data_IF_389707250882
#
_entry.id   IF_389707250882
#
_cell.length_a   1.000
_cell.length_b   1.000
_cell.length_c   1.000
_cell.angle_alpha   90.00
_cell.angle_beta   90.00
_cell.angle_gamma   90.00
#
_symmetry.space_group_name_H-M   'P 1'
#
loop_
_entity.id
_entity.type
_entity.pdbx_description
1 polymer ?
#
# COMPACT_ATOMS: atom_id res chain seq x y z
N UNK A 1 -5.98 -48.64 18.40
CA UNK A 1 -4.78 -47.89 18.43
C UNK A 1 -4.85 -47.68 16.68
N UNK A 2 -5.14 -48.36 16.16
CA UNK A 2 -4.27 -47.87 14.40
C UNK A 2 -5.16 -46.59 14.05
N UNK A 3 -6.55 -46.21 14.15
CA UNK A 3 -7.50 -45.33 13.85
C UNK A 3 -7.65 -44.04 14.09
N UNK A 4 -6.73 -44.26 15.47
CA UNK A 4 -6.28 -42.78 15.94
C UNK A 4 -5.03 -42.13 15.53
N UNK A 5 -3.92 -43.12 15.03
CA UNK A 5 -2.88 -42.55 13.93
C UNK A 5 -3.24 -42.32 13.04
N UNK A 6 -4.66 -43.07 12.20
CA UNK A 6 -4.34 -41.87 10.67
C UNK A 6 -5.83 -41.15 11.47
N UNK A 7 -6.22 -41.06 12.21
CA UNK A 7 -6.68 -39.36 12.48
C UNK A 7 -5.78 -38.43 12.96
N UNK A 8 -4.67 -38.89 13.44
CA UNK A 8 -3.53 -37.88 13.65
C UNK A 8 -2.71 -37.55 12.49
N UNK A 9 -2.54 -38.29 11.73
CA UNK A 9 -1.83 -37.73 10.44
C UNK A 9 -3.12 -37.21 8.97
N UNK A 10 -4.35 -37.71 9.40
CA UNK A 10 -5.13 -36.82 8.65
C UNK A 10 -5.45 -34.96 9.02
N UNK A 11 -5.47 -35.31 10.21
CA UNK A 11 -5.37 -33.72 10.92
C UNK A 11 -4.24 -32.72 10.46
N UNK A 12 -2.99 -33.34 11.03
CA UNK A 12 -1.84 -32.97 10.89
C UNK A 12 -1.43 -32.86 9.22
N UNK A 13 -2.01 -33.05 8.41
CA UNK A 13 -1.79 -32.85 6.78
C UNK A 13 -2.71 -31.73 6.20
N UNK A 14 -4.16 -32.19 7.00
CA UNK A 14 -5.03 -30.97 6.93
C UNK A 14 -4.51 -29.66 6.93
N UNK A 15 -4.07 -29.83 8.47
CA UNK A 15 -3.42 -28.14 8.96
C UNK A 15 -2.13 -27.36 7.95
N UNK A 16 -1.13 -28.67 7.96
CA UNK A 16 -0.03 -28.62 7.56
C UNK A 16 -0.43 -27.13 5.88
N UNK A 17 -1.44 -28.27 5.16
CA UNK A 17 -2.26 -27.22 3.96
C UNK A 17 -2.88 -26.27 4.10
N UNK A 18 -3.87 -26.20 5.34
CA UNK A 18 -3.96 -24.91 5.40
C UNK A 18 -3.98 -23.93 5.94
N UNK A 19 -2.49 -23.74 6.50
CA UNK A 19 -1.56 -22.94 6.82
C UNK A 19 -0.92 -22.70 5.52
N UNK A 20 -0.36 -23.66 4.87
CA UNK A 20 0.25 -23.01 3.50
C UNK A 20 -0.39 -22.35 2.57
N UNK A 21 -2.04 -22.46 2.31
CA UNK A 21 -2.87 -22.01 1.43
C UNK A 21 -2.87 -20.65 1.82
N UNK A 22 -3.51 -20.20 3.05
CA UNK A 22 -3.10 -19.23 4.03
C UNK A 22 -2.09 -18.25 3.65
N UNK A 23 -0.92 -18.62 3.92
CA UNK A 23 0.03 -17.52 4.06
C UNK A 23 0.23 -17.84 2.16
N UNK A 24 0.06 -18.46 0.98
CA UNK A 24 0.11 -17.82 0.19
C UNK A 24 -0.87 -17.20 -1.03
N UNK A 25 -2.45 -17.02 0.07
CA UNK A 25 -3.08 -16.14 0.28
C UNK A 25 -2.91 -14.83 0.45
N UNK A 26 -2.38 -14.59 1.45
CA UNK A 26 -1.66 -13.45 2.41
C UNK A 26 -0.60 -12.99 1.32
N UNK A 27 0.20 -13.44 0.93
CA UNK A 27 1.41 -13.25 -0.47
C UNK A 27 0.54 -12.77 -2.25
N UNK A 28 -0.62 -12.68 -2.00
CA UNK A 28 -1.62 -12.69 -2.51
C UNK A 28 -2.54 -11.61 -2.39
N UNK A 29 -2.59 -10.97 -1.37
CA UNK A 29 -3.23 -9.76 -0.47
C UNK A 29 -2.47 -8.75 -0.66
N UNK A 30 -0.96 -8.67 -0.88
CA UNK A 30 -0.03 -7.38 -1.39
C UNK A 30 -0.31 -7.14 -2.88
N UNK A 31 -1.36 -6.85 -3.54
CA UNK A 31 -1.70 -5.74 -4.22
C UNK A 31 -2.18 -4.51 -4.10
N UNK A 32 -1.32 -3.71 -4.43
CA UNK A 32 -1.39 -2.11 -4.04
C UNK A 32 -2.86 -1.73 -4.31
N UNK A 33 -3.95 -2.52 -4.35
CA UNK A 33 -5.04 -1.64 -4.93
C UNK A 33 -6.06 -1.82 -3.78
N UNK A 34 -5.78 -0.57 -3.10
CA UNK A 34 -6.91 -0.21 -1.94
C UNK A 34 -8.16 -0.17 -2.58
N UNK A 35 -9.01 -0.81 -1.17
CA UNK A 35 -10.73 -0.73 -1.72
C UNK A 35 -10.81 0.64 -2.34
N UNK A 36 -11.93 0.44 -3.53
CA UNK A 36 -12.64 1.68 -4.55
C UNK A 36 -13.13 3.09 -3.35
N UNK A 37 -13.31 2.73 -1.95
CA UNK A 37 -13.72 3.55 -0.95
C UNK A 37 -12.33 3.79 -0.04
N UNK A 38 -11.02 3.27 -0.15
CA UNK A 38 -10.02 3.67 0.53
C UNK A 38 -8.92 4.54 -0.32
N UNK A 39 -9.05 5.83 0.00
CA UNK A 39 -7.87 7.01 -0.27
C UNK A 39 -6.72 5.47 0.18
N UNK A 40 -6.07 5.11 -1.62
CA UNK A 40 -4.49 4.42 -1.25
C UNK A 40 -3.56 4.88 -0.46
N UNK A 41 -2.36 3.79 -1.05
CA UNK A 41 -1.21 4.21 0.09
C UNK A 41 -0.97 5.69 -0.35
N UNK A 42 -0.79 6.40 0.21
CA UNK A 42 -0.87 8.14 0.18
C UNK A 42 1.17 8.31 0.37
N UNK A 43 1.46 8.30 -0.75
CA UNK A 43 3.03 8.67 -1.47
C UNK A 43 3.38 9.89 -0.59
N UNK A 44 4.67 9.93 -0.33
CA UNK A 44 5.41 11.48 0.28
C UNK A 44 5.50 12.17 -0.93
N UNK A 45 5.61 13.57 -0.50
CA UNK A 45 5.16 14.54 -0.91
C UNK A 45 7.43 14.94 -1.97
N UNK A 46 7.25 15.16 -2.96
CA UNK A 46 8.49 15.94 -3.80
C UNK A 46 8.86 15.23 -5.02
N UNK A 47 10.37 15.44 -5.80
CA UNK A 47 10.67 15.61 -6.64
C UNK A 47 11.21 13.67 -7.14
N UNK A 48 11.48 12.73 -6.03
CA UNK A 48 11.94 11.67 -5.92
C UNK A 48 10.84 10.60 -6.50
N UNK A 49 9.53 11.36 -5.51
CA UNK A 49 8.30 10.34 -5.78
C UNK A 49 7.16 10.35 -6.67
N UNK A 50 7.87 11.97 -7.32
CA UNK A 50 7.47 12.35 -9.13
C UNK A 50 8.07 11.63 -9.87
N UNK A 51 9.33 11.19 -9.54
CA UNK A 51 10.29 10.46 -11.17
C UNK A 51 10.45 11.83 -11.94
N UNK A 52 10.67 13.38 -10.54
CA UNK A 52 11.32 14.43 -11.76
C UNK A 52 12.27 14.47 -11.14
N UNK A 53 13.24 15.31 -11.97
CA UNK A 53 14.78 15.57 -11.39
C UNK A 53 14.66 16.67 -10.86
N UNK A 54 15.67 16.64 -9.31
CA UNK A 54 15.22 17.92 -8.83
C UNK A 54 15.59 19.11 -9.52
N UNK A 55 16.47 18.99 -10.70
CA UNK A 55 16.82 20.65 -11.39
C UNK A 55 15.61 21.15 -12.60
N UNK A 56 15.07 20.21 -12.34
CA UNK A 56 13.37 20.01 -13.37
C UNK A 56 12.23 20.70 -12.43
N UNK A 57 12.53 20.45 -11.22
CA UNK A 57 11.10 20.81 -10.31
C UNK A 57 11.24 22.33 -9.78
N UNK A 58 9.93 22.40 -10.44
CA UNK A 58 9.52 23.82 -9.78
C UNK A 58 8.52 24.21 -8.95
N UNK A 59 8.55 25.88 -8.93
CA UNK A 59 7.30 26.04 -8.05
C UNK A 59 5.98 25.62 -8.23
N UNK A 60 5.38 25.06 -9.47
CA UNK A 60 4.33 25.09 -9.76
C UNK A 60 4.57 23.32 -9.80
N UNK A 61 5.52 22.69 -9.95
CA UNK A 61 5.58 20.91 -9.44
C UNK A 61 4.89 21.02 -8.28
N UNK A 62 5.62 21.48 -7.06
CA UNK A 62 5.60 21.54 -5.62
C UNK A 62 4.12 22.08 -5.20
N UNK A 63 3.27 23.24 -5.65
CA UNK A 63 2.20 23.89 -5.56
C UNK A 63 1.26 22.55 -6.27
N UNK A 64 1.12 21.95 -7.28
CA UNK A 64 0.36 20.56 -7.54
C UNK A 64 0.69 19.59 -6.64
N UNK A 65 1.75 19.17 -5.97
CA UNK A 65 2.50 18.26 -5.12
C UNK A 65 1.64 18.23 -3.84
N UNK A 66 1.89 19.32 -3.24
CA UNK A 66 1.33 19.98 -1.89
C UNK A 66 -0.13 20.11 -1.84
N UNK A 67 -1.25 19.74 -3.01
CA UNK A 67 -2.54 19.93 -3.27
C UNK A 67 -3.10 18.79 -3.23
N UNK A 68 -2.56 17.73 -3.08
CA UNK A 68 -3.03 16.23 -2.84
C UNK A 68 -2.68 15.58 -1.33
N UNK A 69 -3.22 14.73 -0.60
CA UNK A 69 -4.54 15.35 -0.96
C UNK A 69 -5.65 16.22 -0.54
N UNK A 70 -5.04 16.96 0.51
CA UNK A 70 -5.65 18.16 0.69
C UNK A 70 -6.18 18.69 -0.03
N UNK A 71 -7.36 19.35 -0.10
CA UNK A 71 -7.63 20.08 -1.12
C UNK A 71 -7.79 22.29 -0.47
N UNK A 72 -6.32 21.85 0.65
CA UNK A 72 -5.98 23.07 0.89
C UNK A 72 -5.22 24.14 -0.32
N UNK A 73 -5.24 25.08 -0.55
CA UNK A 73 -4.53 25.64 -1.70
C UNK A 73 -3.25 25.95 -1.13
N UNK A 74 -2.25 25.72 -1.88
CA UNK A 74 -0.69 25.81 -1.72
C UNK A 74 -0.42 27.35 -1.06
N UNK A 75 0.64 27.07 0.52
CA UNK A 75 0.67 27.83 1.23
C UNK A 75 1.32 29.02 0.68
N UNK A 76 1.69 29.24 -0.59
CA UNK A 76 2.38 30.13 -1.08
C UNK A 76 1.65 31.46 -1.52
N UNK A 77 0.88 32.00 -0.93
CA UNK A 77 0.07 33.14 -1.01
C UNK A 77 0.89 34.10 0.00
N UNK A 78 1.97 34.87 -0.43
CA UNK A 78 2.91 35.59 -0.36
C UNK A 78 1.54 37.21 -0.85
N UNK A 79 0.67 37.30 0.27
CA UNK A 79 0.11 38.08 -0.06
C UNK A 79 0.22 39.66 -0.75
N UNK A 80 -1.14 40.23 -1.53
CA UNK A 80 -0.93 40.93 -2.46
C UNK A 80 -0.85 41.89 -1.16
N UNK A 81 0.41 42.50 -1.13
CA UNK A 81 0.66 44.20 0.25
C UNK A 81 1.90 44.68 -0.77
#
# INVERSE_FOLDING_TARGET
MKGLLKLAFLTGLGAAAWKGWKEWQARRGEEDWAPVLSSGPVRDAGPAEQHISAKDWDLVDEQVDESFPASDPPGNYRGLH
#
